data_IF_186553630523
#
_entry.id   IF_186553630523
#
_cell.length_a   1.000
_cell.length_b   1.000
_cell.length_c   1.000
_cell.angle_alpha   90.00
_cell.angle_beta   90.00
_cell.angle_gamma   90.00
#
_symmetry.space_group_name_H-M   'P 1'
#
loop_
_entity.id
_entity.type
_entity.pdbx_description
1 polymer ?
#
# COMPACT_ATOMS: atom_id res chain seq x y z
N UNK A 1 -14.07 13.01 -23.79
CA UNK A 1 -13.39 13.51 -22.19
C UNK A 1 -12.55 12.32 -21.48
N UNK A 2 -11.67 11.80 -21.79
CA UNK A 2 -11.17 11.24 -21.32
C UNK A 2 -11.12 10.45 -19.67
N UNK A 3 -12.04 9.84 -18.80
CA UNK A 3 -12.16 9.66 -17.69
C UNK A 3 -11.05 8.64 -17.06
N UNK A 4 -10.01 7.91 -18.27
CA UNK A 4 -9.21 7.15 -18.06
C UNK A 4 -7.87 7.50 -17.43
N UNK A 5 -7.92 8.98 -16.52
CA UNK A 5 -6.87 9.32 -15.76
C UNK A 5 -7.28 9.60 -14.91
N UNK A 6 -8.17 9.53 -13.92
CA UNK A 6 -8.11 9.95 -12.23
C UNK A 6 -6.91 9.48 -11.47
N UNK A 7 -6.01 10.38 -10.98
CA UNK A 7 -4.90 10.01 -10.34
C UNK A 7 -5.42 9.02 -9.12
N UNK A 8 -4.53 8.10 -8.92
CA UNK A 8 -4.48 7.26 -7.77
C UNK A 8 -4.23 7.70 -6.71
N UNK A 9 -5.47 8.60 -6.51
CA UNK A 9 -4.76 9.66 -5.14
C UNK A 9 -5.56 8.40 -4.14
N UNK A 10 -4.58 8.33 -2.80
CA UNK A 10 -5.34 7.53 -1.34
C UNK A 10 -5.81 8.46 -0.59
N UNK A 11 -5.97 9.50 -0.53
CA UNK A 11 -6.13 10.71 0.47
C UNK A 11 -8.27 10.67 -0.44
N UNK A 12 -9.04 10.76 0.90
CA UNK A 12 -10.69 11.65 -0.21
C UNK A 12 -10.39 13.33 -0.18
N UNK A 13 -11.22 13.63 -0.94
CA UNK A 13 -10.93 15.21 -1.40
C UNK A 13 -10.96 15.88 0.02
N UNK A 14 -10.45 16.81 0.38
CA UNK A 14 -10.66 17.55 1.40
C UNK A 14 -10.35 18.97 1.12
N UNK A 15 -10.91 19.77 1.97
CA UNK A 15 -10.82 21.79 1.79
C UNK A 15 -9.19 21.75 1.24
N UNK A 16 -8.73 22.06 0.29
CA UNK A 16 -7.26 22.03 -0.26
C UNK A 16 -7.06 20.53 -1.13
N UNK A 17 -6.99 20.31 -2.12
CA UNK A 17 -6.23 18.67 -2.76
C UNK A 17 -5.00 18.53 -2.80
N UNK A 18 -5.12 17.66 -1.82
CA UNK A 18 -3.42 16.83 -1.23
C UNK A 18 -3.68 15.54 -1.76
N UNK A 19 -2.74 15.18 -2.88
CA UNK A 19 -2.14 14.14 -3.88
C UNK A 19 -1.44 13.30 -2.68
N UNK A 20 -1.94 11.97 -2.66
CA UNK A 20 -1.29 10.96 -2.16
C UNK A 20 -1.15 9.50 -3.09
N UNK A 21 0.06 9.38 -3.14
CA UNK A 21 0.54 8.25 -3.95
C UNK A 21 1.16 6.95 -3.26
N UNK A 22 1.11 5.77 -3.60
CA UNK A 22 2.05 4.50 -3.21
C UNK A 22 3.37 4.86 -3.70
N UNK A 23 4.34 4.78 -3.46
CA UNK A 23 5.57 4.47 -4.00
C UNK A 23 6.32 3.35 -3.64
N UNK A 24 6.76 2.54 -4.43
CA UNK A 24 7.59 1.71 -4.35
C UNK A 24 8.96 1.12 -4.66
N UNK A 25 10.15 0.47 -4.34
CA UNK A 25 10.89 0.71 -4.85
C UNK A 25 11.51 -1.20 -5.26
N UNK A 26 11.99 -1.23 -6.21
CA UNK A 26 12.71 -2.92 -6.26
C UNK A 26 14.03 -2.51 -6.53
N UNK A 27 14.80 -1.38 -5.92
CA UNK A 27 16.21 -1.74 -5.96
C UNK A 27 16.60 -2.35 -4.40
N UNK A 28 17.90 -3.05 -4.65
CA UNK A 28 18.54 -3.72 -3.34
C UNK A 28 19.72 -4.20 -3.94
N UNK A 29 20.69 -3.94 -2.94
CA UNK A 29 20.36 -3.50 -1.65
C UNK A 29 20.31 -2.01 -1.29
N UNK A 30 19.51 -1.68 -0.18
CA UNK A 30 18.98 -0.37 0.13
C UNK A 30 20.31 0.05 1.09
N UNK A 31 21.78 0.57 0.98
CA UNK A 31 22.66 0.47 1.52
C UNK A 31 23.17 -0.77 2.05
N UNK A 32 23.66 -0.36 3.40
CA UNK A 32 24.67 -1.77 3.78
C UNK A 32 24.02 -3.23 4.65
N UNK A 33 21.88 -2.90 3.80
CA UNK A 33 21.23 -3.54 4.97
C UNK A 33 21.34 -5.02 4.23
N UNK A 34 20.92 -6.11 5.29
CA UNK A 34 20.45 -6.99 4.67
C UNK A 34 19.00 -6.60 3.78
N UNK A 35 18.91 -7.88 2.80
CA UNK A 35 18.18 -7.61 1.40
C UNK A 35 16.42 -8.42 2.10
N UNK A 36 16.06 -7.41 2.23
CA UNK A 36 14.45 -7.55 2.80
C UNK A 36 13.60 -7.33 1.33
N UNK A 37 12.25 -8.16 1.63
CA UNK A 37 11.14 -8.31 0.40
C UNK A 37 10.36 -8.00 0.71
N UNK A 38 9.50 -7.30 0.26
CA UNK A 38 7.90 -7.63 1.11
C UNK A 38 7.32 -9.04 0.64
N UNK A 39 6.90 -9.54 1.79
CA UNK A 39 6.13 -10.38 1.94
C UNK A 39 4.79 -10.46 1.99
N UNK A 40 4.31 -9.37 2.76
CA UNK A 40 2.43 -9.44 3.08
C UNK A 40 2.25 -7.79 3.05
N UNK A 41 1.10 -7.35 2.49
CA UNK A 41 0.72 -5.98 2.68
C UNK A 41 -0.71 -6.20 2.97
N UNK A 42 -1.57 -5.35 4.10
CA UNK A 42 -2.76 -5.43 4.41
C UNK A 42 -3.34 -4.18 4.60
N UNK A 43 -4.39 -3.87 4.06
CA UNK A 43 -5.09 -2.49 4.48
C UNK A 43 -6.35 -2.26 6.24
N UNK A 44 -5.76 -1.69 6.77
CA UNK A 44 -6.37 -1.62 8.19
C UNK A 44 -6.93 -0.30 8.19
N UNK A 45 -8.88 -0.18 8.78
CA UNK A 45 -9.64 0.60 8.52
C UNK A 45 -9.42 1.23 9.83
N UNK A 46 -9.26 2.63 10.33
CA UNK A 46 -9.09 3.45 11.55
C UNK A 46 -10.37 3.73 11.59
N UNK A 47 -10.60 3.23 13.01
CA UNK A 47 -11.73 3.83 13.87
C UNK A 47 -11.64 4.93 14.57
N UNK A 48 -12.63 6.03 14.08
CA UNK A 48 -12.23 7.51 14.91
C UNK A 48 -11.90 7.35 15.91
N UNK A 49 -12.27 6.54 16.61
CA UNK A 49 -12.44 6.43 18.40
C UNK A 49 -10.94 6.07 19.27
N UNK A 50 -10.51 5.14 18.78
CA UNK A 50 -9.14 4.33 18.37
C UNK A 50 -8.39 4.88 17.20
N UNK A 51 -7.25 6.46 18.03
CA UNK A 51 -6.36 6.67 16.60
C UNK A 51 -5.33 6.10 16.91
N UNK A 52 -4.69 5.07 18.00
CA UNK A 52 -3.96 4.07 17.74
C UNK A 52 -4.45 2.35 17.43
N UNK A 53 -4.14 2.64 16.36
CA UNK A 53 -3.84 1.14 15.64
C UNK A 53 -3.08 0.56 16.00
N UNK A 54 -2.60 -0.51 16.91
CA UNK A 54 -1.53 -1.56 17.24
C UNK A 54 -0.92 -1.78 15.77
N UNK A 55 0.09 -1.46 15.40
CA UNK A 55 1.00 -2.28 14.28
C UNK A 55 1.15 -4.28 15.05
N UNK A 56 0.83 -5.01 13.94
CA UNK A 56 1.28 -6.31 14.27
C UNK A 56 2.63 -6.61 14.87
N UNK A 57 2.89 -7.19 15.56
CA UNK A 57 3.97 -7.91 15.30
C UNK A 57 4.96 -7.86 13.95
N UNK A 58 5.93 -7.60 13.78
CA UNK A 58 6.68 -8.04 12.94
C UNK A 58 6.14 -7.35 11.76
N UNK A 59 4.86 -6.40 11.36
CA UNK A 59 4.63 -5.73 10.69
C UNK A 59 5.04 -3.71 10.94
N UNK A 60 4.70 -3.36 9.64
CA UNK A 60 5.42 -1.76 9.70
C UNK A 60 4.22 -1.06 9.28
N UNK A 61 3.68 0.40 9.44
CA UNK A 61 2.53 0.83 9.63
C UNK A 61 2.86 1.94 8.86
N UNK A 62 2.63 2.42 7.26
CA UNK A 62 2.82 3.38 6.91
C UNK A 62 1.48 4.64 7.18
N UNK A 63 1.55 5.32 7.86
CA UNK A 63 0.60 6.47 8.46
C UNK A 63 1.21 8.05 7.97
N UNK A 64 2.28 8.04 7.72
CA UNK A 64 2.34 9.47 7.06
C UNK A 64 2.89 9.54 5.99
N UNK A 65 2.89 10.03 5.24
CA UNK A 65 3.89 10.24 4.04
C UNK A 65 5.18 10.75 4.34
N UNK A 66 6.15 10.55 2.94
CA UNK A 66 7.76 9.98 3.35
C UNK A 66 8.53 11.34 3.29
N UNK A 67 7.59 12.48 2.36
CA UNK A 67 7.91 13.91 2.05
C UNK A 67 7.94 14.80 2.42
N UNK A 68 6.53 14.83 2.99
CA UNK A 68 5.82 16.17 3.83
C UNK A 68 5.50 15.91 5.41
N UNK A 69 5.47 14.23 5.57
CA UNK A 69 5.12 13.50 7.30
C UNK A 69 3.53 13.95 7.80
N UNK A 70 3.03 14.34 6.84
CA UNK A 70 1.83 14.32 6.91
C UNK A 70 0.52 13.01 6.63
N UNK A 71 -0.62 12.99 6.96
CA UNK A 71 -1.66 11.85 7.02
C UNK A 71 -1.14 11.14 5.20
N UNK A 72 -1.11 10.13 5.49
CA UNK A 72 -1.05 9.15 4.22
C UNK A 72 -2.70 8.69 3.51
N UNK A 73 -3.53 8.57 4.48
CA UNK A 73 -4.64 8.37 3.60
C UNK A 73 -5.79 8.56 4.53
N UNK A 74 -7.14 8.75 4.50
CA UNK A 74 -8.11 8.95 5.32
C UNK A 74 -9.15 8.03 6.12
N UNK A 75 -8.86 6.97 5.78
CA UNK A 75 -9.35 5.45 6.79
C UNK A 75 -9.03 4.39 6.75
N UNK A 76 -7.86 4.09 6.32
CA UNK A 76 -6.98 2.91 6.42
C UNK A 76 -5.58 3.23 6.05
N UNK A 77 -4.82 2.55 7.16
CA UNK A 77 -3.24 2.28 7.24
C UNK A 77 -3.36 1.13 6.46
N UNK A 78 -2.01 1.80 5.58
CA UNK A 78 -1.38 0.62 4.72
C UNK A 78 -0.03 -0.43 5.81
N UNK A 79 -0.05 -1.24 6.12
CA UNK A 79 0.42 -2.11 7.00
C UNK A 79 1.39 -3.33 6.00
N UNK A 80 2.47 -3.35 6.19
CA UNK A 80 3.41 -4.35 5.58
C UNK A 80 4.15 -5.21 6.37
N UNK A 81 4.54 -6.61 6.18
CA UNK A 81 5.40 -7.17 6.53
C UNK A 81 6.90 -7.48 5.76
N UNK A 82 7.66 -7.02 6.22
CA UNK A 82 9.14 -7.10 5.24
C UNK A 82 9.92 -8.31 5.56
N UNK A 83 10.67 -9.06 5.09
CA UNK A 83 11.28 -10.19 5.45
C UNK A 83 12.28 -10.65 4.68
N UNK A 84 13.76 -10.76 5.17
CA UNK A 84 14.72 -11.42 4.41
C UNK A 84 14.56 -12.15 3.14
N UNK A 85 14.97 -11.74 2.56
CA UNK A 85 15.10 -12.44 1.03
C UNK A 85 14.91 -13.83 0.88
N UNK A 86 16.14 -14.07 1.54
CA UNK A 86 16.46 -15.79 2.07
C UNK A 86 15.52 -16.86 2.73
N UNK A 87 14.48 -15.52 3.28
CA UNK A 87 13.55 -16.58 4.18
C UNK A 87 12.47 -16.43 3.58
N UNK A 88 12.20 -15.47 2.35
CA UNK A 88 10.93 -15.30 1.89
C UNK A 88 10.71 -16.58 0.98
N UNK A 89 9.51 -17.17 1.28
CA UNK A 89 9.05 -18.20 0.11
C UNK A 89 8.21 -17.67 -0.84
N UNK A 90 7.65 -16.55 -0.62
CA UNK A 90 6.80 -15.66 -1.59
C UNK A 90 7.35 -14.38 -1.49
N UNK A 91 6.87 -13.16 -2.45
CA UNK A 91 6.68 -11.76 -2.24
C UNK A 91 5.87 -11.23 -3.05
N UNK A 92 5.29 -10.53 -2.79
CA UNK A 92 4.43 -9.17 -3.58
C UNK A 92 5.79 -8.46 -4.64
N UNK A 93 5.44 -8.36 -5.37
CA UNK A 93 6.18 -8.16 -6.73
C UNK A 93 5.31 -7.07 -7.93
N UNK A 94 4.08 -6.94 -7.10
CA UNK A 94 3.19 -5.52 -7.86
C UNK A 94 2.29 -5.58 -7.53
N UNK A 95 1.93 -3.91 -7.05
CA UNK A 95 1.04 -3.66 -6.56
C UNK A 95 0.24 -2.37 -7.48
N UNK A 96 -1.36 -2.77 -7.48
CA UNK A 96 -1.88 -1.99 -8.65
C UNK A 96 -3.09 -1.27 -8.07
N UNK A 97 -3.63 -0.22 -8.35
CA UNK A 97 -5.16 0.36 -7.64
C UNK A 97 -6.05 0.54 -9.22
N UNK A 98 -7.50 -0.09 -9.04
CA UNK A 98 -8.08 0.15 -9.89
C UNK A 98 -9.26 0.58 -9.38
N UNK A 99 -9.70 1.22 -10.35
CA UNK A 99 -11.18 1.93 -9.93
C UNK A 99 -12.10 0.71 -9.64
N UNK A 100 -13.46 0.80 -8.78
CA UNK A 100 -14.17 0.03 -8.16
C UNK A 100 -15.24 -1.03 -9.59
N UNK A 101 -15.21 -0.40 -10.60
CA UNK A 101 -15.95 -0.93 -12.05
C UNK A 101 -14.84 -1.47 -12.35
N UNK A 102 -13.69 -1.85 -12.43
CA UNK A 102 -12.86 -2.08 -13.03
C UNK A 102 -12.75 -3.27 -11.95
N UNK A 103 -12.28 -4.82 -12.79
CA UNK A 103 -12.11 -7.05 -12.48
C UNK A 103 -10.51 -6.22 -12.22
N UNK A 104 -9.86 -7.06 -11.59
CA UNK A 104 -8.44 -7.58 -11.18
C UNK A 104 -7.93 -8.04 -12.20
N UNK A 105 -6.81 -7.57 -12.80
CA UNK A 105 -6.29 -8.23 -14.12
C UNK A 105 -5.63 -9.86 -13.59
N UNK A 106 -5.68 -11.02 -14.75
CA UNK A 106 -5.14 -11.80 -14.20
C UNK A 106 -3.90 -12.70 -13.06
N UNK A 107 -4.00 -13.38 -12.84
CA UNK A 107 -3.01 -13.47 -10.66
C UNK A 107 -2.48 -11.81 -9.95
N UNK A 108 -3.84 -11.04 -10.25
CA UNK A 108 -3.98 -10.19 -9.22
C UNK A 108 -4.85 -10.60 -8.22
N UNK A 109 -4.56 -10.64 -6.89
CA UNK A 109 -5.22 -10.61 -5.93
C UNK A 109 -6.18 -9.31 -5.10
N UNK A 110 -7.56 -9.30 -4.99
CA UNK A 110 -7.56 -8.19 -4.04
C UNK A 110 -7.35 -8.22 -3.10
N UNK A 111 -6.99 -6.76 -2.48
CA UNK A 111 -6.60 -7.25 -0.92
C UNK A 111 -7.84 -6.25 0.28
N UNK A 112 -8.38 -5.14 -1.02
CA UNK A 112 -9.20 -4.00 0.17
C UNK A 112 -9.57 -3.32 -1.09
N UNK A 113 -9.73 -2.08 0.07
CA UNK A 113 -9.99 -0.62 -1.18
C UNK A 113 -9.92 0.66 -0.41
N UNK A 114 -9.01 1.40 -0.85
CA UNK A 114 -8.79 3.22 -0.41
C UNK A 114 -9.16 4.13 -1.52
N UNK A 115 -10.19 4.95 -0.62
CA UNK A 115 -10.60 5.97 -1.23
C UNK A 115 -11.30 5.75 -2.55
N UNK A 116 -12.29 4.50 -2.54
CA UNK A 116 -12.50 4.32 -4.09
C UNK A 116 -11.85 3.67 -5.26
N UNK A 117 -10.37 3.10 -4.70
CA UNK A 117 -9.63 2.45 -5.14
C UNK A 117 -9.46 1.01 -4.46
N UNK A 118 -9.89 -0.06 -5.60
CA UNK A 118 -9.56 -1.46 -5.25
C UNK A 118 -8.05 -1.31 -5.37
N UNK A 119 -7.13 -1.99 -4.16
CA UNK A 119 -6.10 -2.37 -4.30
C UNK A 119 -5.93 -3.70 -4.69
N UNK A 120 -4.36 -4.19 -5.38
CA UNK A 120 -4.41 -5.47 -5.68
C UNK A 120 -2.94 -6.25 -5.62
N UNK A 121 -2.60 -7.04 -5.26
CA UNK A 121 -1.35 -7.39 -5.64
C UNK A 121 -0.85 -8.70 -6.44
N UNK A 122 0.26 -8.86 -6.88
CA UNK A 122 0.34 -9.86 -7.07
C UNK A 122 1.59 -10.07 -6.37
N UNK A 123 1.80 -11.62 -6.24
CA UNK A 123 2.63 -12.98 -5.43
C UNK A 123 3.30 -13.53 -6.80
N UNK A 124 4.70 -13.76 -5.93
CA UNK A 124 5.50 -14.74 -6.93
C UNK A 124 6.41 -15.11 -5.69
N UNK A 125 6.80 -16.41 -6.20
CA UNK A 125 8.24 -17.00 -5.16
C UNK A 125 8.92 -16.25 -5.67
N UNK A 126 10.07 -16.51 -4.64
CA UNK A 126 11.16 -15.58 -4.50
C UNK A 126 12.43 -16.65 -4.88
#
# INVERSE_FOLDING_TARGET
YDDQQRDANLMADSFGRKDRLLCITRNFPLGDNVALVLEHIELYKVVKRYEHYLCPPNYQSFSYTVDTREKGTTEHVIVVKMVARQAGMKSINDITFLYRTRRPPQSYTMIGEINGLIVCIKEDTV
#
